data_IF_783426002018
#
_entry.id   IF_783426002018
#
_cell.length_a   1.000
_cell.length_b   1.000
_cell.length_c   1.000
_cell.angle_alpha   90.00
_cell.angle_beta   90.00
_cell.angle_gamma   90.00
#
_symmetry.space_group_name_H-M   'P 1'
#
loop_
_entity.id
_entity.type
_entity.pdbx_description
1 polymer ?
#
# COMPACT_ATOMS: atom_id res chain seq x y z
N UNK A 1 -1.58 0.32 25.82
CA UNK A 1 -1.45 0.47 23.99
C UNK A 1 -0.81 1.01 23.02
N UNK A 2 0.19 0.54 22.29
CA UNK A 2 0.36 1.15 20.82
C UNK A 2 -0.71 1.58 20.63
N UNK A 3 -0.98 3.04 19.91
CA UNK A 3 -1.49 3.80 19.09
C UNK A 3 -1.71 3.26 17.89
N UNK A 4 -2.18 3.45 16.95
CA UNK A 4 -1.76 2.92 15.77
C UNK A 4 -2.26 4.20 14.77
N UNK A 5 -1.49 4.91 13.57
CA UNK A 5 -1.69 5.72 12.67
C UNK A 5 -2.20 4.94 11.44
N UNK A 6 -3.65 5.18 10.55
CA UNK A 6 -3.64 4.26 9.01
C UNK A 6 -3.75 5.45 8.20
N UNK A 7 -3.08 5.23 6.84
CA UNK A 7 -3.42 5.81 5.41
C UNK A 7 -3.45 4.88 4.57
N UNK A 8 -4.48 4.62 3.64
CA UNK A 8 -4.21 4.49 2.06
C UNK A 8 -2.92 5.04 1.30
N UNK A 9 -2.83 4.61 0.42
CA UNK A 9 -1.81 4.90 -0.65
C UNK A 9 -2.25 4.23 -1.81
N UNK A 10 -3.10 4.97 -3.17
CA UNK A 10 -3.26 4.15 -4.45
C UNK A 10 -2.52 3.59 -4.86
N UNK A 11 -2.51 2.03 -5.81
CA UNK A 11 -1.13 1.87 -6.47
C UNK A 11 -1.74 2.22 -8.14
N UNK A 12 -0.95 2.89 -8.64
CA UNK A 12 -1.37 3.42 -10.15
C UNK A 12 -1.38 2.23 -11.09
N UNK A 13 -3.00 1.70 -11.15
CA UNK A 13 -3.50 0.44 -12.21
C UNK A 13 -3.24 0.29 -13.40
N UNK A 14 -1.94 1.47 -14.14
CA UNK A 14 -1.78 1.35 -15.48
C UNK A 14 -1.34 -0.07 -15.75
N UNK A 15 -1.41 -0.73 -15.53
CA UNK A 15 -0.48 -2.04 -15.65
C UNK A 15 -1.36 -3.76 -15.53
N UNK A 16 -2.71 -3.28 -15.52
CA UNK A 16 -3.56 -4.83 -15.62
C UNK A 16 -3.78 -5.20 -17.25
N UNK A 17 -2.45 -5.45 -18.09
CA UNK A 17 -3.10 -6.43 -19.11
C UNK A 17 -2.48 -7.41 -18.45
N UNK A 18 -3.71 -8.95 -18.20
CA UNK A 18 -3.46 -10.42 -18.83
C UNK A 18 -3.42 -10.95 -17.57
N UNK A 19 -3.91 -11.31 -16.62
CA UNK A 19 -4.37 -12.55 -16.27
C UNK A 19 -3.25 -13.74 -15.46
N UNK A 20 -2.00 -13.73 -15.22
CA UNK A 20 -0.99 -14.03 -14.80
C UNK A 20 -0.10 -13.52 -14.85
N UNK A 21 0.36 -12.94 -13.18
CA UNK A 21 1.07 -12.43 -12.44
C UNK A 21 1.99 -11.04 -12.41
N UNK A 22 1.03 -10.22 -12.85
CA UNK A 22 1.47 -9.29 -13.23
C UNK A 22 2.13 -7.95 -11.86
N UNK A 23 3.20 -7.96 -12.48
CA UNK A 23 4.60 -7.56 -10.88
C UNK A 23 3.94 -5.99 -10.69
N UNK A 24 2.78 -5.86 -10.18
CA UNK A 24 2.50 -4.66 -9.02
C UNK A 24 4.09 -3.94 -8.85
N UNK A 25 4.16 -3.05 -9.70
CA UNK A 25 5.01 -1.65 -9.57
C UNK A 25 4.69 -1.36 -8.33
N UNK A 26 5.04 -1.29 -7.03
CA UNK A 26 4.16 -0.03 -6.27
C UNK A 26 4.74 0.91 -6.69
N UNK A 27 4.40 2.58 -5.83
CA UNK A 27 4.92 3.45 -6.09
C UNK A 27 6.51 3.25 -5.11
N UNK A 28 7.60 2.99 -5.70
CA UNK A 28 8.66 2.54 -4.75
C UNK A 28 8.88 3.59 -4.13
N UNK A 29 9.44 5.07 -4.67
CA UNK A 29 9.88 5.94 -4.39
C UNK A 29 8.87 6.48 -3.45
N UNK A 30 7.22 6.73 -3.46
CA UNK A 30 6.67 7.29 -2.38
C UNK A 30 6.80 6.38 -1.21
N UNK A 31 6.47 4.82 -1.00
CA UNK A 31 6.82 4.11 -0.07
C UNK A 31 8.05 3.57 0.47
N UNK A 32 9.14 4.13 -0.10
CA UNK A 32 10.60 4.73 0.44
C UNK A 32 10.30 5.76 1.41
N UNK A 33 9.63 7.21 0.99
CA UNK A 33 9.15 7.96 1.75
C UNK A 33 8.78 7.60 2.87
N UNK A 34 7.24 7.01 2.54
CA UNK A 34 6.61 6.85 3.94
C UNK A 34 7.46 5.75 4.82
N UNK A 35 7.72 4.67 4.27
CA UNK A 35 8.63 3.88 5.12
C UNK A 35 10.05 4.73 5.99
N UNK A 36 10.50 5.83 5.67
CA UNK A 36 11.29 6.81 6.26
C UNK A 36 10.43 7.85 7.54
N UNK A 37 9.25 8.10 6.99
CA UNK A 37 7.89 8.59 7.80
C UNK A 37 7.98 7.32 9.00
N UNK A 38 8.06 6.25 8.68
CA UNK A 38 7.91 5.13 9.74
C UNK A 38 6.72 4.46 9.48
N UNK A 39 6.12 4.86 8.14
CA UNK A 39 4.88 3.96 7.87
C UNK A 39 5.06 2.45 7.47
N UNK A 40 4.25 1.61 7.50
CA UNK A 40 4.68 0.10 7.32
C UNK A 40 3.27 -0.33 6.33
N UNK A 41 3.84 -1.25 5.37
CA UNK A 41 2.66 -1.94 4.68
C UNK A 41 1.87 -2.83 5.39
N UNK A 42 0.65 -3.18 5.86
CA UNK A 42 -0.38 -3.74 6.86
C UNK A 42 -1.51 -4.53 5.95
N UNK A 43 -1.78 -4.32 4.78
CA UNK A 43 -2.53 -5.10 4.09
C UNK A 43 -3.12 -4.62 2.63
N UNK A 44 -3.21 -5.24 1.48
CA UNK A 44 -3.40 -4.97 0.32
C UNK A 44 -4.78 -4.91 0.23
N UNK A 45 -5.22 -3.75 -0.45
CA UNK A 45 -6.75 -3.26 -0.61
C UNK A 45 -7.31 -4.15 -1.81
N UNK A 46 -8.50 -4.71 -2.28
CA UNK A 46 -8.35 -5.03 -3.14
C UNK A 46 -9.97 -4.82 -3.50
N UNK A 47 -10.15 -4.98 -5.09
CA UNK A 47 -11.62 -3.92 -5.39
C UNK A 47 -12.58 -5.38 -5.33
N UNK A 48 -13.69 -5.02 -6.13
CA UNK A 48 -14.71 -6.30 -6.17
C UNK A 48 -14.27 -7.65 -7.36
N UNK A 49 -13.00 -7.06 -8.12
CA UNK A 49 -13.01 -7.95 -9.29
C UNK A 49 -11.63 -8.72 -8.46
N UNK A 50 -11.10 -8.51 -7.60
CA UNK A 50 -10.29 -9.13 -6.94
C UNK A 50 -8.45 -8.32 -7.04
N UNK A 51 -8.65 -6.98 -7.63
CA UNK A 51 -7.57 -6.26 -8.11
C UNK A 51 -6.60 -5.21 -6.81
N UNK A 52 -5.93 -5.63 -6.49
CA UNK A 52 -5.45 -4.10 -5.16
C UNK A 52 -5.38 -3.42 -5.94
N UNK A 53 -5.69 -2.05 -5.70
CA UNK A 53 -6.09 -0.87 -6.10
C UNK A 53 -5.21 0.35 -5.00
N UNK A 54 -5.00 -0.21 -3.69
CA UNK A 54 -4.42 0.07 -3.06
C UNK A 54 -3.61 -0.55 -1.56
N UNK A 55 -2.75 0.57 -1.29
CA UNK A 55 -2.10 -0.21 -0.16
C UNK A 55 -2.67 0.18 1.62
N UNK A 56 -2.94 -0.35 2.69
CA UNK A 56 -3.11 0.27 3.41
C UNK A 56 -1.49 0.16 4.76
N UNK A 57 -1.49 1.56 4.91
CA UNK A 57 0.18 1.85 5.72
C UNK A 57 -0.67 1.91 7.07
N UNK A 58 -0.01 1.42 7.87
CA UNK A 58 0.46 1.37 9.53
C UNK A 58 1.63 2.38 9.93
N UNK A 59 1.31 3.31 11.15
CA UNK A 59 2.31 3.72 11.65
C UNK A 59 1.86 3.57 13.28
N UNK A 60 3.05 3.40 14.29
CA UNK A 60 2.57 3.48 15.68
C UNK A 60 3.33 5.02 15.84
N UNK A 61 2.36 5.34 16.77
CA UNK A 61 2.20 6.83 17.35
C UNK A 61 3.19 6.43 18.49
N UNK A 62 4.34 7.10 18.57
CA UNK A 62 5.00 7.42 19.55
C UNK A 62 4.52 8.52 20.77
N UNK A 63 4.17 8.69 22.13
CA UNK A 63 3.44 9.10 22.88
C UNK A 63 4.72 10.02 23.30
#
# INVERSE_FOLDING_TARGET
MPSYEYRTIEVDSDVMIAGLGGEVTPPIEQLNELGAEGWHVAAPLTDKTGETVSLLLQRERER
#
